data_IF_032769848058
#
_entry.id   IF_032769848058
#
_cell.length_a   1.000
_cell.length_b   1.000
_cell.length_c   1.000
_cell.angle_alpha   90.00
_cell.angle_beta   90.00
_cell.angle_gamma   90.00
#
_symmetry.space_group_name_H-M   'P 1'
#
loop_
_entity.id
_entity.type
_entity.pdbx_description
1 polymer ?
#
# COMPACT_ATOMS: atom_id res chain seq x y z
N UNK A 1 26.59 -53.78 -60.78
CA UNK A 1 26.74 -54.41 -59.54
C UNK A 1 27.48 -53.11 -58.19
N UNK A 2 26.65 -53.51 -57.55
CA UNK A 2 26.74 -52.56 -56.24
C UNK A 2 27.42 -51.37 -56.41
N UNK A 3 25.79 -50.41 -55.85
CA UNK A 3 25.88 -49.44 -55.12
C UNK A 3 26.04 -49.29 -53.38
N UNK A 4 26.62 -48.37 -52.98
CA UNK A 4 26.16 -48.11 -51.92
C UNK A 4 26.21 -46.12 -51.83
N UNK A 5 24.97 -45.40 -51.73
CA UNK A 5 24.33 -44.50 -51.40
C UNK A 5 23.76 -44.25 -50.15
N UNK A 6 24.07 -43.23 -49.08
CA UNK A 6 23.75 -43.17 -47.54
C UNK A 6 23.38 -41.82 -47.93
N UNK A 7 21.81 -41.80 -47.41
CA UNK A 7 21.06 -40.36 -47.16
C UNK A 7 21.13 -40.07 -45.71
N UNK A 8 21.79 -38.78 -45.53
CA UNK A 8 21.33 -37.86 -44.11
C UNK A 8 20.35 -37.65 -44.10
N UNK A 9 19.09 -37.57 -42.82
CA UNK A 9 17.81 -37.66 -43.34
C UNK A 9 17.99 -36.19 -41.88
N UNK A 10 17.72 -35.14 -41.84
CA UNK A 10 17.20 -33.90 -41.39
C UNK A 10 16.24 -33.86 -41.01
N UNK A 11 15.83 -34.54 -39.92
CA UNK A 11 14.54 -34.31 -38.70
C UNK A 11 14.85 -34.12 -37.51
N UNK A 12 13.57 -32.29 -37.26
CA UNK A 12 13.91 -32.22 -36.12
C UNK A 12 12.48 -32.32 -35.45
N UNK A 13 12.36 -32.68 -33.95
CA UNK A 13 11.44 -32.99 -33.01
C UNK A 13 12.37 -33.28 -31.65
N UNK A 14 11.77 -32.09 -31.03
CA UNK A 14 11.87 -31.73 -29.37
C UNK A 14 10.63 -31.55 -28.86
N UNK A 15 10.01 -32.58 -28.94
CA UNK A 15 8.52 -32.99 -27.86
C UNK A 15 9.02 -34.08 -26.70
N UNK A 16 8.80 -33.22 -25.44
CA UNK A 16 9.33 -33.70 -24.09
C UNK A 16 8.25 -32.86 -23.21
N UNK A 17 7.31 -33.29 -22.47
CA UNK A 17 6.75 -34.98 -22.16
C UNK A 17 5.39 -34.12 -21.55
N UNK A 18 4.28 -34.36 -21.97
CA UNK A 18 3.18 -34.27 -21.29
C UNK A 18 2.49 -35.83 -20.62
N UNK A 19 2.76 -35.78 -19.56
CA UNK A 19 1.81 -36.86 -18.89
C UNK A 19 1.69 -37.08 -17.40
N UNK A 20 1.73 -35.94 -16.80
CA UNK A 20 0.89 -36.44 -15.20
C UNK A 20 -0.66 -36.20 -14.73
N UNK A 21 -1.04 -37.21 -15.14
CA UNK A 21 -2.11 -37.60 -13.70
C UNK A 21 -3.27 -36.52 -13.68
N UNK A 22 -4.45 -37.06 -13.57
CA UNK A 22 -5.91 -36.32 -13.39
C UNK A 22 -5.86 -37.11 -12.36
N UNK A 23 -5.41 -36.48 -10.57
CA UNK A 23 -6.28 -36.83 -9.52
C UNK A 23 -7.33 -35.61 -9.28
N UNK A 24 -8.66 -36.20 -9.32
CA UNK A 24 -9.64 -34.72 -8.92
C UNK A 24 -9.66 -34.73 -7.19
N UNK A 25 -8.85 -33.06 -6.67
CA UNK A 25 -9.11 -32.90 -5.27
C UNK A 25 -10.52 -32.24 -5.42
N UNK A 26 -11.26 -32.95 -4.51
CA UNK A 26 -12.02 -32.11 -4.04
C UNK A 26 -11.80 -31.10 -3.23
N UNK A 27 -11.85 -29.95 -2.99
CA UNK A 27 -11.69 -28.79 -2.48
C UNK A 27 -11.68 -28.75 -1.16
N UNK A 28 -11.30 -28.78 -0.06
CA UNK A 28 -11.00 -28.68 1.34
C UNK A 28 -12.02 -27.26 1.65
N UNK A 29 -13.10 -27.99 2.11
CA UNK A 29 -14.05 -26.22 2.72
C UNK A 29 -13.15 -25.58 3.99
N UNK A 30 -13.22 -24.30 3.15
CA UNK A 30 -12.51 -23.20 3.49
C UNK A 30 -12.78 -22.93 5.05
N UNK A 31 -12.44 -23.33 6.17
CA UNK A 31 -12.70 -22.72 7.26
C UNK A 31 -11.57 -21.53 7.27
N UNK A 32 -13.29 -20.42 7.48
CA UNK A 32 -12.05 -19.12 7.58
C UNK A 32 -10.98 -18.75 8.97
N UNK A 33 -9.39 -18.58 8.73
CA UNK A 33 -8.84 -17.86 9.70
C UNK A 33 -9.74 -17.38 10.57
N UNK A 34 -10.15 -17.90 11.55
CA UNK A 34 -10.47 -17.03 12.72
C UNK A 34 -8.92 -16.21 13.43
N UNK A 35 -9.14 -14.88 13.81
CA UNK A 35 -7.99 -13.93 13.40
C UNK A 35 -7.38 -14.74 15.07
N UNK A 36 -6.15 -14.23 15.13
CA UNK A 36 -5.71 -14.43 16.66
C UNK A 36 -5.98 -13.92 17.81
N UNK A 37 -6.63 -15.01 18.48
CA UNK A 37 -7.51 -14.57 20.05
C UNK A 37 -7.02 -13.47 20.72
N UNK A 38 -7.62 -12.60 21.17
CA UNK A 38 -7.15 -11.69 21.55
C UNK A 38 -6.06 -11.79 22.76
N UNK A 39 -5.28 -11.30 22.63
CA UNK A 39 -3.65 -11.40 23.65
C UNK A 39 -2.97 -12.68 23.13
N UNK A 40 -3.14 -12.98 21.91
CA UNK A 40 -1.85 -13.96 21.15
C UNK A 40 -1.12 -13.08 20.13
N UNK A 41 0.47 -13.29 20.58
CA UNK A 41 1.75 -11.93 20.22
C UNK A 41 1.13 -12.38 18.30
N UNK A 42 1.34 -12.07 17.90
CA UNK A 42 1.05 -11.94 16.03
C UNK A 42 2.78 -11.74 16.13
N UNK A 43 3.35 -12.99 15.30
CA UNK A 43 4.70 -13.17 15.33
C UNK A 43 5.72 -12.15 14.16
N UNK A 44 4.49 -11.09 13.65
CA UNK A 44 5.52 -10.30 12.32
C UNK A 44 5.26 -8.54 13.23
N UNK A 45 5.25 -8.80 15.28
CA UNK A 45 4.97 -7.84 15.86
C UNK A 45 6.54 -7.26 16.60
N UNK A 46 7.46 -6.55 16.58
CA UNK A 46 8.37 -6.50 17.26
C UNK A 46 7.94 -4.84 18.42
N UNK A 47 8.18 -5.35 19.70
CA UNK A 47 8.61 -4.18 20.77
C UNK A 47 9.34 -3.72 21.48
N UNK A 48 10.02 -2.98 21.78
CA UNK A 48 11.12 -2.20 22.78
C UNK A 48 9.92 -1.09 23.86
N UNK A 49 10.40 -1.02 24.61
CA UNK A 49 9.66 -0.13 25.83
C UNK A 49 8.66 0.92 25.29
N UNK A 50 9.22 1.45 24.28
CA UNK A 50 8.48 2.91 23.61
C UNK A 50 8.20 3.17 22.33
N UNK A 51 8.42 1.79 21.50
CA UNK A 51 8.64 1.17 19.86
C UNK A 51 8.13 0.17 19.72
N UNK A 52 7.50 0.31 18.96
CA UNK A 52 6.83 -1.18 18.05
C UNK A 52 7.54 -1.66 16.80
N UNK A 53 7.44 -2.32 16.08
CA UNK A 53 7.55 -2.59 14.38
C UNK A 53 6.95 -3.86 13.67
N UNK A 54 6.40 -3.35 12.50
CA UNK A 54 5.65 -4.55 11.52
C UNK A 54 6.65 -5.35 10.52
N UNK A 55 6.85 -6.47 10.48
CA UNK A 55 7.47 -7.76 9.76
C UNK A 55 6.46 -7.80 8.49
N UNK A 56 6.94 -7.13 7.50
CA UNK A 56 6.50 -6.90 6.06
C UNK A 56 7.02 -8.21 5.42
N UNK A 57 8.64 -8.43 4.91
CA UNK A 57 9.20 -9.66 4.52
C UNK A 57 10.56 -10.14 5.26
N UNK A 58 10.88 -11.06 5.51
CA UNK A 58 11.63 -11.50 5.92
C UNK A 58 12.84 -11.06 6.85
N UNK A 59 13.43 -10.12 6.19
CA UNK A 59 14.21 -9.12 6.80
C UNK A 59 13.94 -7.72 6.55
N UNK A 60 12.67 -7.33 6.85
CA UNK A 60 12.20 -5.99 6.45
C UNK A 60 10.97 -5.75 7.18
N UNK A 61 11.12 -4.72 8.23
CA UNK A 61 10.10 -4.00 9.23
C UNK A 61 9.91 -2.72 8.99
N UNK A 62 8.55 -2.39 9.22
CA UNK A 62 8.43 -0.97 9.02
C UNK A 62 7.94 -0.37 10.46
N UNK A 63 8.64 1.23 10.91
CA UNK A 63 8.26 1.40 12.47
C UNK A 63 7.97 3.09 12.23
N UNK A 64 8.01 3.10 13.43
CA UNK A 64 7.90 5.16 13.01
C UNK A 64 9.46 5.87 13.08
N UNK A 65 9.35 6.46 12.31
CA UNK A 65 10.79 7.50 11.92
C UNK A 65 11.30 8.24 13.52
N UNK A 66 10.33 8.16 14.54
CA UNK A 66 11.00 9.05 15.99
C UNK A 66 10.90 7.76 16.68
N UNK A 67 11.05 6.13 16.42
CA UNK A 67 11.85 4.91 17.19
C UNK A 67 12.59 4.58 16.76
N UNK A 68 13.13 5.24 15.29
CA UNK A 68 14.71 4.81 14.96
C UNK A 68 15.71 5.69 15.65
N UNK A 69 16.64 5.10 16.14
CA UNK A 69 17.56 6.32 16.62
C UNK A 69 18.18 7.02 15.45
N UNK A 70 18.61 8.57 16.03
CA UNK A 70 19.00 9.81 15.56
C UNK A 70 20.56 9.72 14.94
N UNK A 71 20.99 8.83 15.43
CA UNK A 71 22.50 8.10 14.20
C UNK A 71 22.15 7.37 13.37
N UNK A 72 21.97 7.71 12.25
CA UNK A 72 21.19 6.00 11.74
C UNK A 72 22.52 5.36 11.38
N UNK A 73 23.93 5.36 11.72
CA UNK A 73 25.08 4.34 11.50
C UNK A 73 25.38 3.27 12.72
N UNK A 74 24.35 3.72 13.74
CA UNK A 74 24.86 2.69 14.75
C UNK A 74 23.58 1.27 14.53
N UNK A 75 23.92 -0.27 14.40
CA UNK A 75 23.64 -1.06 14.69
C UNK A 75 22.88 -0.80 16.25
N UNK A 76 21.62 -1.23 16.26
CA UNK A 76 20.62 -1.51 17.04
C UNK A 76 20.04 -3.01 17.24
N UNK A 77 19.91 -3.51 18.92
CA UNK A 77 19.71 -4.40 18.96
C UNK A 77 17.59 -4.38 19.51
N UNK A 78 17.15 -5.09 18.47
CA UNK A 78 15.78 -5.19 19.18
C UNK A 78 15.39 -7.14 19.71
N UNK A 79 14.41 -7.22 20.33
CA UNK A 79 14.13 -7.91 21.33
C UNK A 79 12.56 -8.56 20.54
N UNK A 80 12.76 -9.59 19.71
CA UNK A 80 11.37 -10.48 19.71
C UNK A 80 11.03 -11.31 21.18
N UNK A 81 9.85 -11.10 21.08
CA UNK A 81 9.14 -11.90 22.48
C UNK A 81 9.83 -13.24 22.58
N UNK A 82 9.61 -13.73 21.04
CA UNK A 82 9.46 -15.31 20.67
C UNK A 82 10.85 -15.75 20.30
N UNK A 83 11.74 -14.75 19.20
CA UNK A 83 12.95 -15.11 18.35
C UNK A 83 14.45 -14.55 18.98
N UNK A 84 14.20 -14.10 20.49
CA UNK A 84 15.21 -13.65 20.67
C UNK A 84 15.61 -12.04 20.02
N UNK A 85 17.03 -11.85 20.53
CA UNK A 85 16.77 -10.36 20.36
C UNK A 85 17.96 -10.35 18.36
N UNK A 86 17.72 -9.48 17.87
CA UNK A 86 17.97 -9.50 16.49
C UNK A 86 18.51 -7.76 16.33
N UNK A 87 19.71 -8.17 15.60
CA UNK A 87 20.21 -6.62 15.24
C UNK A 87 19.26 -5.89 13.62
N UNK A 88 19.09 -4.94 13.86
CA UNK A 88 18.66 -4.68 13.13
C UNK A 88 19.13 -2.81 12.82
N UNK A 89 19.42 -2.74 11.16
CA UNK A 89 19.93 -1.02 10.90
C UNK A 89 18.41 -0.27 10.68
N UNK A 90 18.57 0.97 10.73
CA UNK A 90 17.56 1.60 10.72
C UNK A 90 17.75 2.60 9.52
N UNK A 91 16.57 2.83 8.63
CA UNK A 91 16.43 3.82 7.97
C UNK A 91 15.82 4.46 7.71
N UNK A 92 15.61 6.25 8.39
CA UNK A 92 14.60 6.84 8.23
C UNK A 92 14.08 7.36 6.87
N UNK A 93 12.70 7.60 7.09
CA UNK A 93 12.83 8.70 5.59
C UNK A 93 13.12 10.34 5.80
N UNK A 94 13.56 10.56 4.11
CA UNK A 94 14.71 11.95 4.77
C UNK A 94 13.38 13.12 4.74
N UNK A 95 11.99 13.41 4.02
CA UNK A 95 11.11 14.04 4.84
C UNK A 95 10.27 13.67 5.92
N UNK A 96 10.37 14.82 6.49
CA UNK A 96 9.74 14.92 7.52
C UNK A 96 9.26 16.05 7.98
N UNK A 97 7.89 16.33 8.19
CA UNK A 97 6.91 17.57 8.90
C UNK A 97 5.97 17.13 9.67
N UNK A 98 6.87 17.53 11.06
CA UNK A 98 6.11 17.06 12.20
C UNK A 98 6.16 15.34 12.37
N UNK A 99 4.21 14.81 12.43
CA UNK A 99 4.38 13.63 12.05
C UNK A 99 4.26 13.12 10.88
N UNK A 100 4.01 13.54 9.76
CA UNK A 100 3.97 13.39 8.34
C UNK A 100 5.20 13.09 8.01
N UNK A 101 5.30 11.83 7.25
CA UNK A 101 7.18 11.45 7.19
C UNK A 101 7.66 10.42 8.53
N UNK A 102 7.11 10.61 9.57
CA UNK A 102 7.60 9.58 10.62
C UNK A 102 7.95 8.66 10.36
N UNK A 103 8.28 7.63 9.28
CA UNK A 103 8.18 6.33 8.97
C UNK A 103 9.93 6.02 8.88
N UNK A 104 10.27 5.09 9.77
CA UNK A 104 11.22 4.18 9.17
C UNK A 104 11.04 2.77 8.84
N UNK A 105 11.91 2.25 7.95
CA UNK A 105 12.20 0.81 8.08
C UNK A 105 13.50 0.18 9.13
N UNK A 106 13.50 -1.03 9.07
CA UNK A 106 13.98 -1.78 10.01
C UNK A 106 15.23 -2.94 9.10
N UNK A 107 16.09 -2.82 8.75
CA UNK A 107 16.76 -3.72 8.06
C UNK A 107 17.23 -4.71 8.89
N UNK A 108 16.82 -6.09 8.70
CA UNK A 108 17.39 -6.98 10.17
C UNK A 108 18.88 -7.79 9.15
N UNK A 109 19.99 -7.83 9.88
CA UNK A 109 20.90 -8.79 9.62
C UNK A 109 20.71 -9.70 9.16
N UNK A 110 19.85 -11.07 9.55
CA UNK A 110 19.39 -11.74 9.26
C UNK A 110 17.82 -11.85 8.99
N UNK A 111 17.54 -13.32 8.12
CA UNK A 111 15.98 -13.03 8.21
C UNK A 111 15.54 -13.98 9.85
N UNK A 112 14.25 -13.67 10.22
CA UNK A 112 13.71 -14.20 11.21
C UNK A 112 13.77 -15.77 11.22
N UNK A 113 13.89 -16.74 12.39
CA UNK A 113 13.98 -18.19 11.70
C UNK A 113 12.53 -18.40 11.71
N UNK A 114 11.79 -19.97 11.28
CA UNK A 114 10.97 -20.47 11.31
C UNK A 114 9.57 -20.04 10.81
N UNK A 115 8.50 -19.85 11.79
CA UNK A 115 7.01 -19.28 11.52
C UNK A 115 6.66 -18.07 11.56
N UNK A 116 7.73 -17.52 12.01
CA UNK A 116 7.44 -15.86 12.12
C UNK A 116 7.35 -15.55 10.63
N UNK A 117 8.50 -16.27 9.17
CA UNK A 117 8.72 -15.61 8.29
C UNK A 117 6.84 -16.16 7.31
N UNK A 118 5.99 -16.99 7.77
CA UNK A 118 5.12 -17.35 7.59
C UNK A 118 3.76 -16.79 7.74
N UNK A 119 4.33 -15.62 8.63
CA UNK A 119 2.74 -15.02 9.70
C UNK A 119 3.74 -13.16 9.23
N UNK A 120 3.97 -13.17 8.24
CA UNK A 120 4.51 -11.55 7.63
C UNK A 120 3.06 -10.77 7.63
N UNK A 121 3.29 -9.58 8.39
CA UNK A 121 2.03 -8.68 7.94
C UNK A 121 1.49 -8.58 6.62
N UNK A 122 0.50 -8.74 6.18
CA UNK A 122 0.01 -9.00 4.47
C UNK A 122 -0.34 -7.52 4.15
N UNK A 123 0.68 -7.06 3.04
CA UNK A 123 0.32 -6.11 2.58
C UNK A 123 -0.76 -6.01 1.26
N UNK A 124 -1.40 -5.10 1.36
CA UNK A 124 -2.34 -4.49 0.47
C UNK A 124 -2.01 -4.27 -1.03
N UNK A 125 -2.23 -4.74 -1.91
CA UNK A 125 -2.09 -4.24 -3.26
C UNK A 125 -2.73 -2.30 -2.86
N UNK A 126 -1.80 -1.18 -4.30
CA UNK A 126 -2.38 -0.37 -4.37
C UNK A 126 -3.84 -0.48 -4.49
N UNK A 127 -4.71 -1.09 -5.16
CA UNK A 127 -5.97 -1.03 -5.89
C UNK A 127 -6.81 -1.74 -4.45
N UNK A 128 -6.22 -2.69 -3.83
CA UNK A 128 -6.74 -3.06 -3.00
C UNK A 128 -7.00 -2.28 -1.23
N UNK A 129 -6.02 -1.70 -0.93
CA UNK A 129 -6.05 -0.44 -0.02
C UNK A 129 -7.19 0.75 -0.37
N UNK A 130 -7.01 1.15 -1.62
CA UNK A 130 -8.12 1.97 -2.25
C UNK A 130 -9.51 1.89 -1.86
N UNK A 131 -9.96 0.81 -2.47
CA UNK A 131 -11.12 0.12 -2.08
C UNK A 131 -11.67 -0.67 -0.72
N UNK A 132 -10.49 -0.95 -0.07
CA UNK A 132 -10.99 -1.43 1.64
C UNK A 132 -11.14 0.04 2.37
N UNK A 133 -10.07 1.00 1.85
CA UNK A 133 -10.36 2.16 2.63
C UNK A 133 -11.57 3.46 2.69
N UNK A 134 -12.39 2.54 2.62
CA UNK A 134 -14.06 3.59 2.24
C UNK A 134 -14.25 4.63 3.70
N UNK A 135 -14.05 5.83 3.44
CA UNK A 135 -14.62 6.91 4.62
C UNK A 135 -16.01 6.62 5.62
N UNK A 136 -15.46 6.77 6.88
CA UNK A 136 -16.74 6.06 8.13
C UNK A 136 -18.22 7.57 7.71
N UNK A 137 -19.11 6.88 7.79
CA UNK A 137 -20.28 7.25 7.91
C UNK A 137 -20.04 9.18 9.31
N UNK A 138 -20.67 10.02 9.13
CA UNK A 138 -20.59 11.25 10.22
C UNK A 138 -20.25 10.85 11.19
N UNK A 139 -21.38 9.53 11.77
CA UNK A 139 -21.52 9.15 13.55
C UNK A 139 -20.27 8.23 13.90
N UNK A 140 -19.32 7.77 12.77
CA UNK A 140 -18.38 6.94 12.93
C UNK A 140 -18.67 5.62 12.67
N UNK A 141 -20.12 4.97 12.77
CA UNK A 141 -20.73 3.99 13.35
C UNK A 141 -20.50 2.93 11.63
N UNK A 142 -20.22 2.94 10.20
CA UNK A 142 -20.36 2.72 9.10
C UNK A 142 -18.96 2.80 8.80
N UNK A 143 -18.21 2.36 7.39
CA UNK A 143 -17.06 2.63 7.17
C UNK A 143 -16.15 1.58 7.09
N UNK A 144 -14.55 2.05 6.82
CA UNK A 144 -13.21 0.62 6.62
C UNK A 144 -13.05 0.87 8.14
N UNK A 145 -12.93 -0.58 8.70
CA UNK A 145 -12.55 -0.86 10.13
C UNK A 145 -11.19 -0.88 9.89
N UNK A 146 -10.67 -0.15 11.32
CA UNK A 146 -9.53 -0.30 11.44
C UNK A 146 -8.88 -1.27 12.68
N UNK A 147 -8.03 -2.12 12.41
CA UNK A 147 -7.10 -2.68 14.14
C UNK A 147 -5.88 -2.41 13.70
N UNK A 148 -5.33 -1.30 15.07
CA UNK A 148 -4.05 -1.22 15.40
C UNK A 148 -3.12 -2.15 16.17
N UNK A 149 -2.20 -2.25 16.17
CA UNK A 149 -1.33 -2.75 17.46
C UNK A 149 -0.32 -1.81 17.75
N UNK A 150 0.12 -2.15 19.03
CA UNK A 150 0.69 -1.66 19.68
C UNK A 150 1.36 -1.94 20.98
N UNK A 151 1.93 -1.53 21.94
CA UNK A 151 2.56 -1.98 22.92
C UNK A 151 1.38 -2.15 24.50
N UNK A 152 1.42 -3.64 25.00
CA UNK A 152 1.11 -3.95 25.99
C UNK A 152 1.67 -2.72 27.00
N UNK A 153 1.13 -2.47 28.09
CA UNK A 153 1.01 -1.46 28.99
C UNK A 153 2.00 -2.78 29.85
N UNK A 154 3.57 -2.33 30.55
CA UNK A 154 4.58 -3.46 31.41
C UNK A 154 3.60 -4.08 32.25
N UNK A 155 3.28 -5.33 32.05
CA UNK A 155 3.12 -6.25 33.48
C UNK A 155 4.17 -5.86 34.42
N UNK A 156 4.22 -5.55 35.27
CA UNK A 156 5.09 -5.56 36.79
C UNK A 156 5.91 -7.21 36.95
N UNK A 157 5.26 -8.12 36.01
CA UNK A 157 6.17 -9.16 36.20
C UNK A 157 7.71 -9.29 35.77
N UNK A 158 8.34 -8.94 36.97
CA UNK A 158 10.10 -8.96 36.46
C UNK A 158 10.68 -10.47 35.73
N UNK A 159 11.17 -10.05 34.56
CA UNK A 159 12.57 -10.81 34.85
C UNK A 159 12.79 -10.88 32.70
N UNK A 160 11.77 -10.42 31.97
CA UNK A 160 11.67 -10.65 30.73
C UNK A 160 11.45 -9.23 30.13
N UNK A 161 11.83 -8.14 29.73
CA UNK A 161 10.89 -7.14 29.53
C UNK A 161 10.60 -6.94 27.87
N UNK A 162 9.82 -7.98 27.37
CA UNK A 162 9.51 -8.21 26.55
C UNK A 162 7.66 -7.89 26.98
N UNK A 163 7.38 -6.83 26.15
CA UNK A 163 5.69 -6.23 26.27
C UNK A 163 5.18 -7.23 24.74
N UNK A 164 3.94 -7.61 25.35
CA UNK A 164 3.38 -8.03 24.51
C UNK A 164 2.40 -7.19 23.35
N UNK A 165 2.35 -7.83 22.11
CA UNK A 165 1.61 -7.07 21.51
C UNK A 165 -0.19 -6.59 22.04
N UNK A 166 -0.69 -5.60 21.75
CA UNK A 166 -2.19 -5.49 21.93
C UNK A 166 -2.73 -5.11 20.35
N UNK A 167 -3.79 -5.46 20.13
CA UNK A 167 -4.30 -5.40 19.33
C UNK A 167 -5.41 -4.94 19.53
N UNK A 168 -5.91 -3.94 19.12
CA UNK A 168 -6.80 -2.90 19.49
C UNK A 168 -7.95 -2.05 18.36
N UNK A 169 -8.84 -2.19 18.36
CA UNK A 169 -10.11 -2.65 17.11
C UNK A 169 -11.15 -1.42 17.62
N UNK A 170 -11.15 -0.95 18.68
CA UNK A 170 -12.39 -0.03 19.37
C UNK A 170 -11.75 0.76 20.62
N UNK A 171 -12.15 2.58 20.19
CA UNK A 171 -11.93 3.37 21.39
C UNK A 171 -12.91 2.61 22.69
N UNK A 172 -11.74 3.02 23.43
CA UNK A 172 -12.18 2.59 25.10
C UNK A 172 -12.88 4.00 26.23
N UNK A 173 -13.92 3.39 26.26
CA UNK A 173 -14.54 4.07 27.70
C UNK A 173 -13.68 4.27 29.11
N UNK A 174 -13.29 5.63 29.08
CA UNK A 174 -12.24 5.96 30.84
C UNK A 174 -13.15 6.11 31.42
N UNK A 175 -12.94 5.11 32.44
CA UNK A 175 -13.70 4.49 33.53
C UNK A 175 -13.49 6.29 34.39
N UNK A 176 -15.23 6.45 34.72
CA UNK A 176 -15.39 7.58 35.07
C UNK A 176 -14.66 7.93 36.12
N UNK A 177 -14.49 9.05 37.58
CA UNK A 177 -13.44 9.74 38.12
C UNK A 177 -14.19 8.60 39.28
N UNK A 178 -13.36 8.02 39.96
CA UNK A 178 -13.79 7.48 41.30
C UNK A 178 -14.79 7.94 42.36
N UNK A 179 -15.69 7.45 42.41
CA UNK A 179 -17.31 8.37 42.70
C UNK A 179 -18.19 8.41 41.83
N UNK A 180 -18.00 8.45 40.45
CA UNK A 180 -19.48 7.46 39.58
C UNK A 180 -20.18 6.42 39.28
N UNK A 181 -21.14 5.63 39.94
CA UNK A 181 -21.76 4.86 40.15
C UNK A 181 -21.00 3.43 38.97
N UNK A 182 -21.11 2.45 39.63
CA UNK A 182 -20.54 1.22 38.96
C UNK A 182 -20.86 1.06 37.81
N UNK A 183 -19.77 1.40 36.55
CA UNK A 183 -20.25 0.32 35.55
C UNK A 183 -19.83 -0.59 35.67
N UNK A 184 -20.82 -1.76 35.14
CA UNK A 184 -20.54 -2.98 34.87
C UNK A 184 -19.25 -3.31 34.33
N UNK A 185 -17.93 -4.10 35.60
CA UNK A 185 -16.77 -4.27 34.73
C UNK A 185 -17.43 -5.69 32.90
N UNK A 186 -17.58 -4.97 32.48
CA UNK A 186 -17.84 -6.11 30.73
C UNK A 186 -17.82 -5.09 29.87
N UNK A 187 -18.26 -3.91 29.86
CA UNK A 187 -18.57 -3.44 28.55
C UNK A 187 -17.89 -1.99 28.24
N UNK A 188 -16.36 -2.60 27.94
CA UNK A 188 -14.87 -1.64 27.55
C UNK A 188 -14.69 -1.26 26.55
N UNK A 189 -15.25 -1.30 25.13
CA UNK A 189 -15.15 -1.45 23.94
C UNK A 189 -16.60 0.18 23.45
N UNK A 190 -16.06 1.44 23.77
CA UNK A 190 -17.17 2.28 23.22
C UNK A 190 -17.49 2.38 21.80
N UNK A 191 -16.64 2.47 20.92
CA UNK A 191 -16.73 2.51 19.39
C UNK A 191 -15.82 1.64 18.68
N UNK A 192 -15.84 1.31 17.63
CA UNK A 192 -15.18 0.53 16.52
C UNK A 192 -14.05 1.90 16.16
N UNK A 193 -12.77 1.09 16.21
CA UNK A 193 -11.73 2.06 14.92
C UNK A 193 -12.66 2.27 13.78
N UNK A 194 -12.62 3.67 13.16
CA UNK A 194 -13.22 3.49 12.09
C UNK A 194 -12.31 4.27 10.76
N UNK A 195 -12.34 4.52 9.87
CA UNK A 195 -11.06 5.00 8.66
C UNK A 195 -11.87 6.36 8.49
N UNK A 196 -11.28 7.92 8.42
CA UNK A 196 -12.59 8.59 7.90
C UNK A 196 -11.60 10.01 7.45
N UNK A 197 -11.17 9.86 5.86
CA UNK A 197 -10.00 11.09 5.37
C UNK A 197 -10.63 12.61 6.03
N UNK A 198 -9.44 13.08 5.42
CA UNK A 198 -9.25 14.52 5.91
C UNK A 198 -10.41 15.47 5.78
N UNK A 199 -10.63 15.20 3.77
CA UNK A 199 -12.05 15.76 3.93
C UNK A 199 -13.46 15.06 4.75
N UNK A 200 -13.50 13.97 5.22
CA UNK A 200 -14.53 13.52 5.87
C UNK A 200 -14.80 14.47 7.08
N UNK A 201 -13.52 14.56 7.72
CA UNK A 201 -13.70 14.96 9.03
C UNK A 201 -14.06 16.76 8.81
N UNK A 202 -12.98 17.64 7.65
CA UNK A 202 -13.93 18.72 7.48
C UNK A 202 -15.14 18.97 7.60
N UNK A 203 -15.85 17.90 6.63
CA UNK A 203 -17.03 18.10 6.28
C UNK A 203 -17.79 18.27 7.34
N UNK A 204 -18.02 17.13 8.30
CA UNK A 204 -18.44 17.24 9.47
C UNK A 204 -17.89 17.74 10.89
N UNK A 205 -16.71 17.85 10.93
CA UNK A 205 -16.10 18.25 12.26
C UNK A 205 -15.17 19.72 12.12
N UNK A 206 -15.80 20.66 10.76
CA UNK A 206 -14.72 21.77 10.51
C UNK A 206 -13.42 22.37 11.48
N UNK A 207 -14.23 22.56 12.55
CA UNK A 207 -13.60 23.43 13.90
C UNK A 207 -12.11 22.71 14.31
N UNK A 208 -11.54 21.35 13.66
CA UNK A 208 -11.03 20.41 14.00
C UNK A 208 -10.01 20.27 12.98
N UNK A 209 -10.46 20.55 11.95
CA UNK A 209 -8.89 21.15 10.52
C UNK A 209 -8.42 22.74 11.08
N UNK A 210 -9.81 23.77 10.98
CA UNK A 210 -9.29 25.05 11.07
C UNK A 210 -8.72 25.88 12.50
N UNK A 211 -8.34 24.52 13.24
CA UNK A 211 -7.53 25.13 14.42
C UNK A 211 -8.49 25.96 15.03
N UNK A 212 -9.80 26.18 15.25
CA UNK A 212 -10.29 27.09 16.45
C UNK A 212 -11.20 26.07 17.57
N UNK A 213 -10.54 24.64 16.85
CA UNK A 213 -11.49 23.38 18.66
C UNK A 213 -10.04 23.85 19.24
N UNK A 214 -10.17 23.36 20.53
CA UNK A 214 -9.02 22.74 21.59
C UNK A 214 -8.67 21.21 20.91
N UNK A 215 -10.01 20.58 20.10
CA UNK A 215 -9.70 18.95 19.79
C UNK A 215 -9.04 19.18 18.63
N UNK A 216 -7.94 19.71 17.81
CA UNK A 216 -7.15 20.12 17.00
C UNK A 216 -6.98 18.50 16.38
N UNK A 217 -6.96 18.35 15.01
CA UNK A 217 -6.58 16.72 14.39
C UNK A 217 -4.91 17.28 14.22
N UNK A 218 -4.60 18.47 13.44
CA UNK A 218 -3.33 18.92 13.18
C UNK A 218 -2.53 19.87 14.14
N UNK A 219 -1.27 19.52 14.18
CA UNK A 219 -0.79 20.88 14.63
C UNK A 219 -0.40 22.06 14.03
N UNK A 220 0.05 22.98 14.22
CA UNK A 220 0.19 24.34 13.62
C UNK A 220 1.37 23.82 12.33
N UNK A 221 2.36 22.69 12.56
CA UNK A 221 3.22 22.60 11.32
C UNK A 221 2.59 22.15 9.91
N UNK A 222 1.61 20.85 10.76
CA UNK A 222 1.04 20.37 9.34
C UNK A 222 0.11 21.28 8.71
N UNK A 223 -0.69 21.92 9.96
CA UNK A 223 -1.55 23.17 8.95
C UNK A 223 -0.95 24.02 8.19
N UNK A 224 0.32 25.12 8.43
CA UNK A 224 1.15 25.36 7.52
C UNK A 224 1.93 24.58 6.24
N UNK A 225 2.10 23.16 6.59
CA UNK A 225 2.87 22.45 5.31
C UNK A 225 1.36 22.34 3.88
N UNK A 226 0.44 21.78 4.74
CA UNK A 226 -0.50 21.47 3.76
C UNK A 226 -1.57 22.53 3.44
N UNK A 227 -1.55 23.62 4.50
CA UNK A 227 -2.63 24.89 3.86
C UNK A 227 -2.11 26.29 3.91
N UNK A 228 -0.66 26.51 3.16
CA UNK A 228 -0.13 27.72 3.11
C UNK A 228 -0.75 28.28 2.97
N UNK A 229 -1.66 29.07 1.93
CA UNK A 229 -2.76 29.98 1.67
C UNK A 229 -4.16 30.12 3.09
N UNK A 230 -3.99 29.76 4.08
CA UNK A 230 -4.89 30.02 4.88
C UNK A 230 -5.50 31.03 5.24
N UNK A 231 -4.56 31.78 5.32
CA UNK A 231 -4.51 33.14 5.81
C UNK A 231 -5.02 34.38 4.41
N UNK A 232 -5.14 34.01 3.43
CA UNK A 232 -5.14 35.14 2.87
C UNK A 232 -6.42 35.06 1.18
N UNK A 233 -7.10 33.79 1.95
CA UNK A 233 -8.74 33.71 1.11
C UNK A 233 -9.47 32.54 1.62
N UNK A 234 -10.62 32.48 2.74
CA UNK A 234 -11.22 31.37 3.37
C UNK A 234 -12.11 31.11 1.94
N UNK A 235 -12.07 31.94 0.56
CA UNK A 235 -13.19 31.41 -0.33
C UNK A 235 -12.52 30.67 -1.65
N UNK A 236 -11.21 30.04 -1.74
CA UNK A 236 -10.63 29.29 -2.47
C UNK A 236 -10.94 27.67 -1.81
N UNK A 237 -12.20 27.22 -1.93
CA UNK A 237 -12.20 25.69 -1.85
C UNK A 237 -11.27 24.71 -2.65
N UNK A 238 -10.95 25.15 -3.93
CA UNK A 238 -10.26 24.07 -4.56
C UNK A 238 -8.74 23.76 -3.51
N UNK A 239 -8.11 25.45 -3.25
CA UNK A 239 -7.01 25.07 -2.73
C UNK A 239 -7.11 24.17 -1.13
N UNK A 240 -8.24 24.02 -0.89
CA UNK A 240 -8.51 23.23 0.20
C UNK A 240 -8.49 22.19 0.26
N UNK A 241 -9.16 21.36 -1.14
CA UNK A 241 -9.32 19.95 -1.45
C UNK A 241 -8.48 19.77 -1.59
N UNK A 242 -7.18 20.61 -2.54
CA UNK A 242 -6.01 19.72 -2.62
C UNK A 242 -5.44 19.10 -1.01
N UNK A 243 -4.98 20.41 -0.26
CA UNK A 243 -4.43 20.10 1.16
C UNK A 243 -4.98 18.85 1.64
N UNK A 244 -6.45 18.68 2.00
CA UNK A 244 -6.88 17.38 2.03
C UNK A 244 -6.62 16.04 1.59
N UNK A 245 -6.59 15.89 0.01
CA UNK A 245 -5.95 14.97 -0.35
C UNK A 245 -4.62 14.82 -0.41
N UNK A 246 -3.95 15.60 -0.53
CA UNK A 246 -2.44 15.44 -0.58
C UNK A 246 -2.03 14.96 0.62
N UNK A 247 -2.87 15.07 2.13
CA UNK A 247 -2.49 14.82 3.31
C UNK A 247 -3.16 13.35 4.07
N UNK A 248 -4.01 13.20 2.97
CA UNK A 248 -5.36 12.06 2.85
C UNK A 248 -4.78 10.86 2.40
N UNK A 249 -3.52 11.29 1.27
CA UNK A 249 -2.23 10.51 0.63
C UNK A 249 -1.50 9.74 1.85
N UNK A 250 -1.11 10.90 2.64
CA UNK A 250 0.20 10.72 3.66
C UNK A 250 0.08 10.25 4.59
N UNK A 251 -1.39 10.02 5.48
CA UNK A 251 -2.10 9.65 6.69
C UNK A 251 -3.16 8.75 6.97
N UNK A 252 -3.49 8.09 7.84
CA UNK A 252 -4.37 7.45 8.24
C UNK A 252 -5.22 8.32 9.41
N UNK A 253 -6.09 8.65 9.86
CA UNK A 253 -6.66 9.29 10.67
C UNK A 253 -8.13 8.38 11.34
N UNK A 254 -7.20 8.22 13.03
CA UNK A 254 -8.13 7.40 13.49
C UNK A 254 -8.71 8.04 14.79
N UNK A 255 -9.43 9.13 14.59
CA UNK A 255 -9.70 10.04 15.49
C UNK A 255 -11.42 9.60 15.86
N UNK A 256 -11.81 9.64 16.99
CA UNK A 256 -13.29 9.92 17.27
C UNK A 256 -13.71 11.19 17.14
N UNK A 257 -14.99 10.95 17.14
CA UNK A 257 -16.21 12.45 17.22
C UNK A 257 -15.00 13.22 17.95
N UNK A 258 -15.33 15.12 17.90
CA UNK A 258 -15.27 15.72 18.88
C UNK A 258 -16.40 15.53 20.35
N UNK A 259 -17.28 15.14 20.00
CA UNK A 259 -18.17 14.73 21.30
C UNK A 259 -17.62 13.72 22.18
N UNK A 260 -16.66 12.62 21.57
CA UNK A 260 -16.34 11.50 22.01
C UNK A 260 -15.14 11.82 24.03
N UNK A 261 -14.47 12.60 23.49
CA UNK A 261 -13.79 13.50 24.25
C UNK A 261 -14.86 13.55 25.84
N UNK A 262 -16.10 14.06 25.39
CA UNK A 262 -17.02 15.14 26.80
C UNK A 262 -17.54 13.51 26.81
N UNK A 263 -17.62 12.61 25.93
CA UNK A 263 -18.53 11.16 27.06
C UNK A 263 -17.26 10.16 27.53
N UNK A 264 -16.04 11.03 27.58
CA UNK A 264 -14.88 9.92 28.01
C UNK A 264 -14.39 8.70 27.53
N UNK A 265 -14.68 8.77 26.05
CA UNK A 265 -14.23 8.01 25.12
C UNK A 265 -13.29 8.57 24.48
N UNK A 266 -12.13 7.34 24.43
CA UNK A 266 -10.51 7.74 24.74
C UNK A 266 -9.93 6.86 23.02
N UNK A 267 -9.29 7.93 22.29
CA UNK A 267 -8.60 6.82 21.50
C UNK A 267 -7.69 5.59 22.56
N UNK A 268 -7.79 4.05 21.86
CA UNK A 268 -7.12 2.57 22.52
C UNK A 268 -5.45 2.89 22.56
N UNK A 269 -5.33 3.68 21.38
CA UNK A 269 -3.74 4.05 21.10
C UNK A 269 -3.27 5.16 21.84
N UNK A 270 -1.66 5.18 22.51
CA UNK A 270 -1.19 6.01 23.63
C UNK A 270 0.19 6.24 22.46
N UNK A 271 0.92 6.88 23.16
CA UNK A 271 2.33 7.44 22.57
C UNK A 271 3.37 6.77 22.51
N UNK A 272 3.03 5.51 23.33
CA UNK A 272 3.73 4.08 23.39
C UNK A 272 3.59 3.23 22.27
N UNK A 273 2.79 3.39 21.71
CA UNK A 273 2.02 2.38 20.64
C UNK A 273 3.06 2.58 19.24
N UNK A 274 3.57 3.74 19.15
CA UNK A 274 4.27 4.27 17.74
C UNK A 274 4.89 2.95 17.65
N UNK A 275 5.01 2.96 15.93
CA UNK A 275 5.84 1.78 15.32
C UNK A 275 5.32 0.70 14.80
N UNK A 276 4.00 0.42 15.95
CA UNK A 276 3.55 -0.83 15.60
C UNK A 276 2.61 -0.63 14.14
N UNK A 277 1.67 -1.54 13.44
CA UNK A 277 1.18 -1.51 12.09
C UNK A 277 -0.70 -1.05 12.55
N UNK A 278 -0.62 -0.77 11.51
CA UNK A 278 -2.21 -0.13 11.48
C UNK A 278 -2.69 -0.75 10.20
N UNK A 279 -4.02 -1.66 10.39
CA UNK A 279 -4.63 -2.64 9.37
C UNK A 279 -6.20 -2.43 9.03
N UNK A 280 -6.78 -2.55 7.59
CA UNK A 280 -7.50 -2.27 7.66
C UNK A 280 -8.59 -3.32 7.37
N UNK A 281 -9.44 -3.84 8.14
CA UNK A 281 -10.57 -4.86 7.44
C UNK A 281 -11.09 -5.32 6.52
N UNK A 282 -10.90 -6.40 5.68
CA UNK A 282 -12.00 -6.59 4.78
C UNK A 282 -13.57 -7.08 4.86
N UNK A 283 -13.94 -7.80 3.86
CA UNK A 283 -15.14 -8.35 4.16
C UNK A 283 -15.06 -9.47 5.13
N UNK A 284 -13.91 -10.13 4.72
CA UNK A 284 -13.81 -11.36 5.17
C UNK A 284 -12.84 -11.65 6.78
N UNK A 285 -12.65 -10.31 7.22
CA UNK A 285 -12.16 -10.01 8.33
C UNK A 285 -10.78 -10.20 8.29
N UNK A 286 -10.45 -10.43 7.28
CA UNK A 286 -8.32 -10.25 6.72
C UNK A 286 -8.07 -8.73 7.48
N UNK A 287 -7.02 -8.76 8.39
CA UNK A 287 -5.85 -7.44 8.78
C UNK A 287 -5.16 -7.51 6.75
N UNK A 288 -5.48 -6.42 6.58
CA UNK A 288 -4.52 -5.79 5.78
C UNK A 288 -3.50 -4.72 6.15
N UNK A 289 -2.03 -4.79 5.93
CA UNK A 289 -1.41 -3.32 6.95
C UNK A 289 -1.63 -2.16 5.98
N UNK A 290 -1.72 -1.35 6.12
CA UNK A 290 -2.36 0.34 5.41
C UNK A 290 -1.39 1.81 6.13
N UNK A 291 -0.90 1.20 7.40
CA UNK A 291 -0.44 2.50 8.10
C UNK A 291 0.57 1.73 9.39
N UNK A 292 1.03 2.52 10.02
CA UNK A 292 1.85 3.05 11.07
C UNK A 292 1.65 3.94 11.95
N UNK A 293 1.17 2.88 13.44
CA UNK A 293 1.04 4.02 14.30
C UNK A 293 1.80 4.98 15.04
N UNK A 294 1.67 6.39 14.66
CA UNK A 294 2.26 7.40 15.01
C UNK A 294 1.84 7.89 16.47
N UNK A 295 0.82 8.30 16.67
CA UNK A 295 0.35 8.42 18.02
C UNK A 295 -1.01 8.08 18.22
N UNK A 296 -1.84 8.93 18.55
CA UNK A 296 -3.20 8.77 19.15
C UNK A 296 -4.58 8.96 18.01
N UNK A 297 -4.20 9.79 17.29
CA UNK A 297 -5.30 10.22 16.48
C UNK A 297 -4.39 9.73 14.43
N UNK A 298 -3.50 10.44 14.37
CA UNK A 298 -2.85 10.51 13.04
C UNK A 298 -1.74 9.33 13.05
N UNK A 299 -1.78 8.64 11.81
CA UNK A 299 -0.86 7.61 11.64
C UNK A 299 -0.39 7.46 10.43
N UNK A 300 0.79 7.04 9.78
CA UNK A 300 1.49 7.00 8.39
C UNK A 300 0.46 5.97 7.69
N UNK A 301 0.12 7.04 6.42
CA UNK A 301 -0.69 5.65 5.50
C UNK A 301 0.78 5.13 4.45
N UNK A 302 0.68 3.55 4.24
CA UNK A 302 2.14 3.16 3.82
C UNK A 302 2.07 3.01 2.21
N UNK A 303 1.13 3.52 1.54
CA UNK A 303 0.72 3.23 0.15
C UNK A 303 1.60 4.40 -0.48
N UNK A 304 1.83 5.77 0.14
CA UNK A 304 2.74 7.06 0.39
C UNK A 304 4.11 6.62 0.09
N UNK A 305 4.67 5.68 1.00
CA UNK A 305 6.07 5.45 1.35
C UNK A 305 6.75 4.25 0.74
N UNK A 306 5.79 3.35 -0.25
CA UNK A 306 6.44 2.39 -0.74
C UNK A 306 7.64 2.46 -1.59
N UNK A 307 6.90 3.62 -2.89
CA UNK A 307 8.16 3.79 -3.74
C UNK A 307 9.81 3.99 -2.87
N UNK A 308 9.84 4.53 -1.73
CA UNK A 308 10.67 4.86 -0.94
C UNK A 308 11.56 3.47 -0.17
N UNK A 309 10.48 2.70 0.25
CA UNK A 309 10.81 1.37 1.27
C UNK A 309 10.80 0.89 0.17
N UNK A 310 10.70 0.47 -1.26
CA UNK A 310 11.62 -0.07 -1.93
C UNK A 310 12.86 0.48 -2.55
N UNK A 311 13.03 1.18 -2.73
CA UNK A 311 14.21 2.23 -3.49
C UNK A 311 15.41 1.74 -2.33
N UNK A 312 15.19 1.64 -1.09
CA UNK A 312 15.89 1.26 0.42
C UNK A 312 16.49 -0.32 -0.05
N UNK A 313 15.19 -0.78 -0.53
CA UNK A 313 15.59 -2.48 -0.36
C UNK A 313 16.73 -2.46 -1.16
N UNK A 314 16.33 -2.11 -2.52
CA UNK A 314 17.58 -1.98 -4.18
C UNK A 314 19.04 -1.95 -3.34
N UNK A 315 19.13 -0.61 -2.38
CA UNK A 315 20.68 0.32 -2.44
C UNK A 315 20.80 -0.42 -0.69
N UNK A 316 20.65 -1.08 -0.23
CA UNK A 316 21.03 -1.71 0.53
C UNK A 316 20.98 -3.65 -0.15
N UNK A 317 20.91 -4.24 -1.29
CA UNK A 317 21.03 -5.60 -2.03
C UNK A 317 20.28 -6.08 -1.53
N UNK A 318 18.50 -5.77 -1.35
CA UNK A 318 17.50 -6.93 -0.81
C UNK A 318 16.93 -6.83 -1.75
N UNK A 319 16.84 -7.52 -2.83
CA UNK A 319 16.76 -7.57 -4.27
C UNK A 319 15.19 -8.35 -4.15
N UNK A 320 15.86 -9.34 -3.31
CA UNK A 320 14.37 -10.84 -3.45
C UNK A 320 12.88 -9.83 -2.28
N UNK A 321 13.43 -9.23 -1.41
CA UNK A 321 12.38 -8.44 -0.90
C UNK A 321 11.56 -7.20 -1.08
N UNK A 322 13.13 -6.65 -2.01
CA UNK A 322 12.43 -5.97 -3.31
C UNK A 322 10.94 -6.17 -4.10
N UNK A 323 11.45 -6.95 -4.80
CA UNK A 323 10.80 -8.05 -5.70
C UNK A 323 9.16 -8.40 -5.42
N UNK A 324 9.76 -8.81 -3.66
CA UNK A 324 7.70 -9.84 -3.22
C UNK A 324 6.90 -8.62 -2.70
N UNK A 325 7.84 -7.10 -2.19
CA UNK A 325 7.27 -6.26 -1.89
C UNK A 325 6.31 -5.36 -2.96
N UNK A 326 6.99 -5.15 -4.84
CA UNK A 326 6.51 -4.96 -5.63
C UNK A 326 5.57 -5.66 -6.12
N UNK A 327 5.44 -7.05 -5.99
CA UNK A 327 4.29 -7.70 -6.48
C UNK A 327 2.85 -7.44 -5.57
N UNK A 328 3.25 -7.36 -4.35
CA UNK A 328 2.33 -7.34 -3.23
C UNK A 328 1.88 -6.29 -3.19
N UNK A 329 2.31 -4.58 -3.66
CA UNK A 329 1.93 -3.99 -3.64
C UNK A 329 1.48 -3.10 -5.00
N UNK A 330 1.84 -3.53 -6.16
CA UNK A 330 1.21 -3.97 -7.61
C UNK A 330 -0.06 -5.03 -7.64
N UNK A 331 -0.04 -5.44 -7.10
CA UNK A 331 -1.11 -6.72 -6.94
C UNK A 331 -1.10 -7.53 -8.25
N UNK A 332 -0.06 -7.98 -9.28
CA UNK A 332 -0.16 -8.00 -10.47
C UNK A 332 0.34 -9.82 -10.10
N UNK A 333 1.03 -10.18 -9.29
CA UNK A 333 1.33 -11.69 -9.12
C UNK A 333 2.75 -11.90 -10.30
N UNK A 334 2.84 -12.75 -10.61
CA UNK A 334 4.30 -13.22 -11.21
C UNK A 334 3.78 -13.17 -13.17
N UNK A 335 4.74 -12.84 -14.00
CA UNK A 335 4.39 -12.70 -15.35
C UNK A 335 3.99 -14.13 -15.69
N UNK A 336 3.05 -14.36 -16.43
CA UNK A 336 2.34 -15.53 -16.95
C UNK A 336 2.07 -16.71 -16.06
N UNK A 337 1.92 -16.16 -14.80
CA UNK A 337 1.03 -16.86 -13.90
C UNK A 337 -0.23 -17.37 -14.10
N UNK A 338 -1.25 -15.94 -14.72
CA UNK A 338 -2.58 -16.18 -15.35
C UNK A 338 -2.53 -16.84 -16.53
N UNK A 339 -1.83 -17.61 -17.63
CA UNK A 339 -2.00 -18.15 -18.83
C UNK A 339 -1.58 -16.61 -19.61
N UNK A 340 -0.85 -15.72 -19.69
CA UNK A 340 -0.27 -14.20 -19.90
C UNK A 340 -2.22 -13.88 -20.16
N UNK A 341 -2.92 -13.50 -19.47
CA UNK A 341 -4.10 -12.77 -19.47
C UNK A 341 -3.51 -11.95 -18.23
N UNK A 342 -3.81 -10.50 -18.62
CA UNK A 342 -4.03 -9.17 -17.59
C UNK A 342 -5.03 -8.33 -18.10
N UNK A 343 -4.61 -6.92 -17.40
CA UNK A 343 -5.57 -6.04 -17.42
C UNK A 343 -4.74 -4.69 -18.43
N UNK A 344 -5.27 -3.78 -19.26
CA UNK A 344 -4.28 -2.62 -19.87
C UNK A 344 -4.26 -2.09 -18.26
N UNK A 345 -3.12 -1.19 -18.53
CA UNK A 345 -2.77 -0.36 -17.01
C UNK A 345 -1.74 -1.49 -15.91
N UNK A 346 -1.75 -2.89 -15.75
CA UNK A 346 -1.43 -3.53 -15.29
C UNK A 346 0.00 -3.58 -15.03
N UNK A 347 0.74 -3.16 -13.95
CA UNK A 347 2.58 -3.26 -13.81
C UNK A 347 2.68 -4.23 -12.77
N UNK A 348 3.62 -5.14 -14.06
CA UNK A 348 4.43 -5.95 -13.51
C UNK A 348 5.98 -5.85 -13.20
N UNK A 349 6.35 -6.29 -11.87
CA UNK A 349 7.74 -6.25 -11.60
C UNK A 349 8.35 -7.40 -11.74
N UNK A 350 9.99 -7.57 -12.29
CA UNK A 350 10.43 -8.83 -12.90
C UNK A 350 12.12 -8.36 -12.59
N UNK A 351 12.25 -9.59 -12.82
CA UNK A 351 14.42 -9.01 -12.43
C UNK A 351 14.76 -9.00 -14.21
N UNK A 352 15.17 -7.96 -14.29
CA UNK A 352 15.87 -8.03 -15.98
C UNK A 352 17.09 -8.36 -15.85
N UNK A 353 17.00 -9.99 -16.89
CA UNK A 353 18.18 -10.94 -16.97
C UNK A 353 19.45 -10.39 -17.12
N UNK A 354 19.43 -8.48 -18.10
CA UNK A 354 20.93 -8.44 -18.48
C UNK A 354 21.14 -7.43 -17.17
N UNK A 355 20.46 -6.35 -17.06
CA UNK A 355 20.75 -6.01 -15.70
C UNK A 355 20.93 -6.19 -14.18
N UNK A 356 20.14 -7.37 -13.91
CA UNK A 356 20.00 -8.13 -12.55
C UNK A 356 19.32 -7.00 -11.63
N UNK A 357 18.52 -6.12 -12.46
CA UNK A 357 17.68 -4.92 -11.47
C UNK A 357 16.40 -5.63 -10.87
N UNK A 358 15.43 -5.30 -10.22
CA UNK A 358 14.46 -5.28 -10.17
C UNK A 358 13.16 -3.93 -11.26
N UNK A 359 12.85 -4.16 -12.59
CA UNK A 359 11.95 -3.44 -13.52
C UNK A 359 11.21 -3.48 -13.10
N UNK A 360 10.14 -2.11 -13.76
CA UNK A 360 8.78 -2.44 -14.06
C UNK A 360 8.46 -1.89 -15.67
N UNK A 361 7.14 -2.90 -15.92
CA UNK A 361 6.55 -2.74 -17.30
C UNK A 361 5.27 -2.59 -17.19
N UNK A 362 4.52 -1.76 -17.60
CA UNK A 362 3.25 -1.28 -17.89
C UNK A 362 2.75 -2.09 -19.28
N UNK A 363 1.59 -2.95 -18.92
CA UNK A 363 0.67 -3.48 -20.24
C UNK A 363 0.26 -2.47 -20.61
N UNK A 364 0.15 -2.22 -21.70
CA UNK A 364 -0.40 -0.93 -22.71
C UNK A 364 -1.27 -1.91 -23.60
N UNK A 365 -0.93 -2.98 -24.75
CA UNK A 365 -1.57 -3.34 -25.42
C UNK A 365 -1.95 -5.34 -25.11
N UNK A 366 -2.66 -5.73 -25.77
CA UNK A 366 -3.32 -6.95 -25.66
C UNK A 366 -3.29 -7.61 -26.99
N UNK A 367 -3.09 -8.47 -27.45
CA UNK A 367 -3.42 -9.29 -28.92
C UNK A 367 -4.96 -9.50 -28.79
N UNK A 368 -5.36 -10.17 -30.24
CA UNK A 368 -6.88 -9.88 -30.22
C UNK A 368 -7.73 -11.54 -29.35
N UNK A 369 -6.62 -12.34 -29.02
CA UNK A 369 -7.21 -13.54 -27.89
C UNK A 369 -6.77 -12.62 -26.51
N UNK A 370 -6.50 -11.59 -26.22
CA UNK A 370 -6.48 -11.12 -24.46
C UNK A 370 -5.24 -11.08 -24.02
N UNK A 371 -4.36 -11.75 -24.94
CA UNK A 371 -3.08 -12.19 -24.33
C UNK A 371 -1.87 -11.12 -24.29
N UNK A 372 -0.92 -11.41 -23.43
CA UNK A 372 0.19 -10.69 -23.84
C UNK A 372 1.80 -11.17 -23.66
N UNK A 373 2.99 -10.34 -24.80
CA UNK A 373 4.22 -11.19 -24.98
C UNK A 373 4.84 -11.11 -23.75
N UNK A 374 6.25 -11.16 -24.35
CA UNK A 374 6.87 -11.27 -23.26
C UNK A 374 7.47 -9.71 -22.60
N UNK A 375 8.01 -9.77 -21.51
CA UNK A 375 8.45 -8.45 -20.71
C UNK A 375 9.52 -7.91 -22.03
N UNK A 376 9.28 -6.52 -21.63
CA UNK A 376 10.74 -5.70 -22.37
C UNK A 376 11.93 -5.93 -21.91
N UNK A 377 12.82 -6.40 -22.87
CA UNK A 377 14.64 -6.53 -22.99
C UNK A 377 15.33 -5.69 -22.90
N UNK A 378 16.15 -5.13 -22.32
CA UNK A 378 16.55 -3.54 -22.52
C UNK A 378 16.20 -2.53 -22.66
N UNK A 379 15.07 -2.14 -21.34
CA UNK A 379 14.83 -1.08 -20.99
C UNK A 379 14.30 -0.40 -22.27
N UNK A 380 13.45 -0.80 -22.76
CA UNK A 380 12.61 -0.35 -24.14
C UNK A 380 11.26 -0.58 -23.99
N UNK A 381 10.24 0.33 -24.91
CA UNK A 381 8.76 -0.18 -24.77
C UNK A 381 9.21 -1.85 -26.10
N UNK A 382 7.91 -2.48 -26.00
CA UNK A 382 7.63 -3.88 -26.93
C UNK A 382 5.94 -3.67 -27.64
N UNK A 383 5.46 -4.45 -28.14
CA UNK A 383 4.19 -4.29 -29.06
C UNK A 383 3.70 -4.14 -27.99
N UNK A 384 3.61 -4.45 -26.55
CA UNK A 384 2.60 -5.10 -25.51
C UNK A 384 3.34 -4.39 -24.25
N UNK A 385 4.00 -4.01 -24.14
CA UNK A 385 4.46 -3.62 -22.80
C UNK A 385 5.64 -1.84 -22.92
N UNK A 386 4.84 -0.87 -21.86
CA UNK A 386 5.75 0.23 -21.60
C UNK A 386 7.09 -0.15 -21.10
N UNK A 387 7.79 -0.11 -21.02
CA UNK A 387 9.02 0.27 -20.03
C UNK A 387 8.84 1.44 -18.82
N UNK A 388 8.93 0.57 -17.29
CA UNK A 388 9.01 2.10 -16.46
C UNK A 388 9.76 2.50 -15.94
N UNK A 389 10.96 1.88 -16.59
CA UNK A 389 12.62 1.89 -15.43
C UNK A 389 12.54 1.09 -13.93
N UNK A 390 13.55 1.53 -12.87
CA UNK A 390 13.16 0.60 -11.74
C UNK A 390 13.09 1.23 -10.64
N UNK A 391 12.02 2.22 -10.60
CA UNK A 391 11.35 3.14 -9.61
C UNK A 391 10.31 2.48 -9.35
N UNK A 392 9.83 1.70 -8.57
CA UNK A 392 8.24 1.26 -7.72
C UNK A 392 7.47 2.49 -7.89
N UNK A 393 6.43 2.31 -9.14
CA UNK A 393 5.33 3.59 -9.40
C UNK A 393 4.70 3.92 -8.03
N UNK A 394 4.44 5.00 -7.95
CA UNK A 394 3.65 5.10 -6.86
C UNK A 394 1.87 4.91 -7.18
N UNK A 395 1.03 5.17 -5.51
CA UNK A 395 -0.27 4.40 -5.56
C UNK A 395 -0.90 5.53 -7.30
N UNK A 396 -1.05 6.58 -7.16
CA UNK A 396 -1.07 7.02 -8.42
C UNK A 396 -1.15 6.44 -9.95
N UNK A 397 -0.09 6.47 -10.12
CA UNK A 397 0.62 5.69 -11.71
C UNK A 397 -0.06 4.12 -11.70
N UNK A 398 -0.07 3.06 -10.08
CA UNK A 398 -0.55 1.89 -10.35
C UNK A 398 -1.69 1.52 -10.04
N UNK A 399 -2.38 2.56 -9.88
CA UNK A 399 -4.11 2.45 -9.93
C UNK A 399 -4.86 3.63 -11.16
N UNK A 400 -4.16 4.40 -12.11
CA UNK A 400 -4.80 4.57 -13.45
C UNK A 400 -5.35 3.89 -13.69
N UNK A 401 -6.73 4.29 -14.49
CA UNK A 401 -7.59 3.43 -15.08
C UNK A 401 -7.02 3.84 -16.14
N UNK A 402 -6.08 2.62 -17.17
CA UNK A 402 -6.16 2.95 -18.52
C UNK A 402 -6.66 2.17 -19.48
N UNK A 403 -6.68 2.38 -20.86
CA UNK A 403 -7.64 1.47 -21.73
C UNK A 403 -7.09 1.78 -23.20
N UNK A 404 -6.51 0.56 -23.41
CA UNK A 404 -6.07 0.29 -24.91
C UNK A 404 -6.87 1.30 -25.91
N UNK A 405 -6.75 2.46 -26.61
CA UNK A 405 -7.08 2.68 -27.85
C UNK A 405 -7.06 1.90 -29.27
N UNK A 406 -8.35 1.31 -29.78
CA UNK A 406 -8.38 -0.04 -31.11
C UNK A 406 -9.32 1.00 -31.54
N UNK A 407 -8.87 0.31 -33.12
CA UNK A 407 -9.79 1.42 -34.20
C UNK A 407 -11.06 1.45 -34.03
N UNK A 408 -11.60 0.25 -33.57
CA UNK A 408 -13.42 -0.49 -33.02
C UNK A 408 -13.66 0.24 -31.67
N UNK A 409 -12.87 0.95 -31.09
CA UNK A 409 -13.13 1.33 -29.63
C UNK A 409 -14.52 2.40 -29.95
N UNK A 410 -15.83 1.85 -29.41
CA UNK A 410 -17.05 2.68 -29.50
C UNK A 410 -17.47 3.27 -28.78
N UNK A 411 -16.85 3.47 -27.29
CA UNK A 411 -17.03 4.04 -26.31
C UNK A 411 -16.45 4.97 -25.92
N UNK A 412 -16.20 6.00 -24.56
CA UNK A 412 -15.48 6.98 -23.84
C UNK A 412 -15.94 7.52 -22.70
N UNK A 413 -15.65 7.69 -21.91
CA UNK A 413 -16.58 9.14 -20.78
C UNK A 413 -15.72 9.71 -20.49
N UNK A 414 -15.52 11.22 -20.53
CA UNK A 414 -14.80 12.24 -20.45
C UNK A 414 -14.19 12.09 -18.89
N UNK A 415 -12.33 12.74 -19.06
CA UNK A 415 -11.76 12.01 -18.13
C UNK A 415 -11.48 10.41 -18.14
N UNK A 416 -11.53 9.78 -19.16
CA UNK A 416 -10.84 8.25 -19.48
C UNK A 416 -9.59 8.31 -19.97
N UNK A 417 -8.58 7.71 -19.78
CA UNK A 417 -7.14 8.07 -19.98
C UNK A 417 -7.10 6.51 -20.83
N UNK A 418 -6.87 6.68 -22.33
CA UNK A 418 -5.94 6.02 -23.07
C UNK A 418 -5.27 5.65 -23.53
N UNK A 419 -4.75 4.50 -23.79
CA UNK A 419 -2.99 4.50 -24.51
C UNK A 419 -3.27 4.04 -25.60
N UNK A 420 -2.30 4.60 -26.26
CA UNK A 420 -1.89 4.24 -28.13
C UNK A 420 -0.48 4.01 -28.42
N UNK A 421 -0.73 2.71 -29.11
CA UNK A 421 1.00 2.74 -29.65
C UNK A 421 1.35 3.46 -30.90
N UNK A 422 2.31 4.22 -31.04
CA UNK A 422 2.66 5.13 -31.92
C UNK A 422 2.84 4.34 -32.80
N UNK A 423 2.58 4.42 -34.35
CA UNK A 423 2.50 3.63 -35.44
C UNK A 423 3.73 2.89 -35.92
N UNK A 424 4.81 4.58 -35.92
CA UNK A 424 6.21 3.89 -36.69
C UNK A 424 7.10 4.30 -35.31
N UNK A 425 6.91 5.03 -34.31
CA UNK A 425 8.33 4.95 -33.27
C UNK A 425 8.01 3.99 -32.03
N UNK A 426 7.64 2.69 -32.36
CA UNK A 426 7.71 1.42 -30.83
C UNK A 426 7.62 2.47 -29.99
N UNK A 427 6.77 3.57 -29.58
CA UNK A 427 6.09 3.74 -28.36
C UNK A 427 5.11 3.90 -28.57
N UNK A 428 4.66 4.38 -26.97
CA UNK A 428 2.90 4.27 -26.37
C UNK A 428 2.64 5.72 -25.95
N UNK A 429 1.62 6.60 -26.42
CA UNK A 429 0.94 8.02 -26.34
C UNK A 429 -0.17 7.61 -25.84
N UNK A 430 -0.11 8.80 -24.45
CA UNK A 430 -1.28 8.95 -23.52
C UNK A 430 -2.51 9.90 -24.18
N UNK A 431 -3.47 9.80 -23.90
CA UNK A 431 -4.61 10.82 -24.47
C UNK A 431 -5.67 10.75 -23.03
N UNK A 432 -6.47 11.50 -22.64
CA UNK A 432 -7.22 11.80 -21.77
C UNK A 432 -8.45 12.20 -22.74
N UNK A 433 -10.00 11.89 -22.66
CA UNK A 433 -10.88 11.84 -23.40
C UNK A 433 -11.45 13.20 -22.72
N UNK A 434 -11.98 14.41 -23.36
CA UNK A 434 -12.17 15.79 -22.95
C UNK A 434 -13.64 15.66 -22.83
N UNK A 435 -14.50 15.13 -22.97
CA UNK A 435 -16.07 15.01 -23.80
C UNK A 435 -16.36 13.79 -23.88
N UNK A 436 -17.55 13.39 -23.29
CA UNK A 436 -18.53 12.27 -23.31
C UNK A 436 -18.56 12.14 -24.66
N UNK A 437 -18.46 10.77 -25.23
CA UNK A 437 -18.13 10.50 -27.00
C UNK A 437 -19.23 9.34 -27.27
N UNK A 438 -20.81 9.32 -27.06
CA UNK A 438 -21.60 8.19 -28.15
C UNK A 438 -21.32 7.49 -29.26
N UNK A 439 -20.53 6.64 -29.35
CA UNK A 439 -20.07 5.67 -30.22
C UNK A 439 -18.53 5.91 -30.50
N UNK A 440 -18.44 5.16 -31.93
CA UNK A 440 -16.90 5.40 -32.01
C UNK A 440 -16.22 6.44 -31.70
N UNK A 441 -15.52 6.59 -31.03
CA UNK A 441 -14.00 7.29 -30.86
C UNK A 441 -13.34 7.68 -32.00
N UNK A 442 -12.92 9.00 -32.37
CA UNK A 442 -11.97 9.30 -33.18
C UNK A 442 -10.18 8.85 -32.92
N UNK A 443 -9.88 8.56 -33.84
CA UNK A 443 -8.56 8.19 -34.05
C UNK A 443 -7.99 9.57 -32.80
N UNK A 444 -6.90 9.33 -31.45
CA UNK A 444 -6.31 10.33 -31.01
C UNK A 444 -5.03 10.60 -32.22
N UNK A 445 -4.42 12.02 -31.79
CA UNK A 445 -3.38 12.70 -32.61
C UNK A 445 -2.36 12.07 -33.24
N UNK A 446 -1.80 11.44 -34.16
CA UNK A 446 -0.43 11.05 -34.32
C UNK A 446 0.37 11.81 -34.40
N UNK A 447 0.10 13.07 -34.20
CA UNK A 447 1.25 14.12 -34.23
C UNK A 447 1.68 14.72 -32.56
N UNK A 448 1.16 13.75 -31.40
CA UNK A 448 1.33 14.57 -30.02
C UNK A 448 1.06 15.87 -29.97
N UNK A 449 -0.52 16.09 -30.30
CA UNK A 449 -1.35 17.32 -30.27
C UNK A 449 -2.64 16.89 -29.48
N UNK A 450 -3.31 18.02 -29.10
CA UNK A 450 -4.38 17.99 -27.91
C UNK A 450 -5.42 18.58 -29.07
N UNK A 451 -6.48 18.38 -29.31
CA UNK A 451 -7.88 18.10 -30.29
C UNK A 451 -9.03 19.13 -29.57
N UNK A 452 -10.35 18.79 -30.36
CA UNK A 452 -11.57 18.74 -29.54
C UNK A 452 -11.92 17.78 -28.56
N UNK A 453 -11.18 16.64 -29.11
CA UNK A 453 -11.79 15.25 -28.03
C UNK A 453 -10.88 14.45 -27.43
N UNK A 454 -9.59 14.97 -27.81
CA UNK A 454 -8.39 14.21 -27.13
C UNK A 454 -7.40 15.30 -26.27
N UNK A 455 -7.21 14.82 -25.12
CA UNK A 455 -6.35 16.27 -24.48
C UNK A 455 -4.70 15.39 -24.35
N UNK A 456 -3.88 15.38 -25.40
CA UNK A 456 -2.39 14.54 -25.31
C UNK A 456 -1.58 15.10 -23.54
N UNK A 457 -1.30 14.05 -23.19
CA UNK A 457 -0.77 13.74 -21.70
C UNK A 457 0.65 13.55 -21.97
N UNK A 458 1.24 12.85 -22.96
CA UNK A 458 2.83 12.49 -23.17
C UNK A 458 2.79 11.27 -23.83
N UNK A 459 4.18 10.89 -24.06
CA UNK A 459 4.59 9.41 -24.10
C UNK A 459 5.08 8.82 -22.81
N UNK A 460 5.04 9.20 -21.88
CA UNK A 460 4.76 8.87 -20.59
C UNK A 460 3.44 9.23 -19.93
N UNK A 461 2.48 8.30 -19.02
CA UNK A 461 1.73 8.96 -17.78
C UNK A 461 2.14 9.15 -16.46
N UNK A 462 2.64 10.50 -16.31
CA UNK A 462 2.48 10.99 -15.39
C UNK A 462 1.25 11.38 -14.72
N UNK A 463 0.95 10.75 -13.58
CA UNK A 463 -0.57 10.88 -12.83
C UNK A 463 -0.54 12.29 -12.14
#
# INVERSE_FOLDING_TARGET
MSGVAVPVSVGAQAHAQEQEQRHAVTPPSARSPVGPPPGQIVRWSLSQPHCGGTLIAPRVMLTAGSCAPRVSHRRSAFVLTDAGAVRARFVRYPRRIGPVGDVAIMLLERPLPGAAIREMAPVPSYRQEQSALVDGADDMTEGARLVAYGSAPESRSTQTGSRKARRMDAYQLRHPAPGSGTIAAGATSARPLVYRSVAGYRRAEPQRIDGRSPHQLFNALVMRAFYPHRRRQASDARALLHGDRDLDEQVLLTSGLATDARMGIASPLRQQDRGGGVFVLDAEQREWLVGTVLGTQMQARQSEYWPWVFAMLQRYGMQAEALQLARQVLGTGRWGEKGRQGTVGDIYAYVNPHTNRVEFARLAALDRQGQYGYLPIGGRDNANWEHLGHDLPTAAEATARIRAWLPDTSDGKAGEVFVRAHPTARTFEYFRLRTDVPGTLSEPPVDATTNAEWEYLGGNLVV
#
